data_IF_571910862521
#
_entry.id   IF_571910862521
#
_cell.length_a   1.000
_cell.length_b   1.000
_cell.length_c   1.000
_cell.angle_alpha   90.00
_cell.angle_beta   90.00
_cell.angle_gamma   90.00
#
_symmetry.space_group_name_H-M   'P 1'
#
loop_
_entity.id
_entity.type
_entity.pdbx_description
1 polymer ?
#
# COMPACT_ATOMS: atom_id res chain seq x y z
N UNK A 1 10.16 -6.28 4.31
CA UNK A 1 8.99 -6.66 3.26
C UNK A 1 9.59 -6.06 2.29
N UNK A 2 9.71 -4.54 1.88
CA UNK A 2 9.75 -4.20 0.69
C UNK A 2 10.84 -5.17 -0.37
N UNK A 3 11.59 -5.12 0.11
CA UNK A 3 12.43 -6.11 -1.20
C UNK A 3 12.05 -7.34 -1.38
N UNK A 4 11.02 -8.32 -0.53
CA UNK A 4 10.56 -9.28 -0.53
C UNK A 4 9.78 -9.23 -1.78
N UNK A 5 8.37 -8.00 -1.49
CA UNK A 5 7.70 -7.89 -2.60
C UNK A 5 8.20 -7.12 -4.15
N UNK A 6 9.48 -6.48 -3.90
CA UNK A 6 10.13 -5.95 -5.15
C UNK A 6 10.58 -7.39 -5.88
N UNK A 7 10.92 -8.42 -5.33
CA UNK A 7 11.67 -9.58 -5.70
C UNK A 7 10.17 -10.50 -6.07
N UNK A 8 9.22 -10.66 -5.20
CA UNK A 8 8.34 -11.42 -6.40
C UNK A 8 7.88 -10.97 -7.19
N UNK A 9 7.60 -9.50 -6.84
CA UNK A 9 6.90 -9.02 -8.18
C UNK A 9 7.61 -9.34 -9.89
N UNK A 10 8.76 -8.74 -9.71
CA UNK A 10 10.21 -8.96 -10.72
C UNK A 10 9.70 -10.49 -11.02
N UNK A 11 9.64 -11.51 -10.74
CA UNK A 11 9.63 -13.03 -10.67
C UNK A 11 8.18 -13.19 -11.18
N UNK A 12 7.22 -12.51 -11.11
CA UNK A 12 5.51 -12.94 -11.01
C UNK A 12 5.04 -12.81 -12.42
N UNK A 13 4.63 -13.40 -13.20
CA UNK A 13 4.06 -13.49 -14.69
C UNK A 13 2.62 -12.78 -14.58
N UNK A 14 2.08 -12.52 -13.53
CA UNK A 14 0.58 -12.16 -13.80
C UNK A 14 0.58 -11.10 -14.08
N UNK A 15 -0.57 -9.88 -14.53
CA UNK A 15 -0.39 -8.38 -14.86
C UNK A 15 -1.18 -8.11 -13.65
N UNK A 16 -2.16 -8.82 -12.64
CA UNK A 16 -2.31 -8.06 -11.43
C UNK A 16 -1.36 -9.07 -10.24
N UNK A 17 -0.91 -8.39 -9.12
CA UNK A 17 -0.61 -9.14 -8.21
C UNK A 17 -0.52 -8.74 -6.98
N UNK A 18 -1.02 -9.83 -6.37
CA UNK A 18 -1.37 -10.04 -5.05
C UNK A 18 -0.78 -10.13 -3.89
N UNK A 19 -0.95 -9.40 -2.61
CA UNK A 19 0.22 -9.41 -1.73
C UNK A 19 -0.61 -9.72 -0.44
N UNK A 20 -0.07 -10.39 0.71
CA UNK A 20 -0.64 -10.68 1.94
C UNK A 20 0.83 -11.23 3.07
N UNK A 21 0.49 -10.27 4.03
CA UNK A 21 1.40 -10.81 5.11
C UNK A 21 1.39 -12.31 5.42
N UNK A 22 2.56 -13.28 5.67
CA UNK A 22 2.57 -14.43 6.22
C UNK A 22 2.68 -14.74 7.70
N UNK A 23 1.52 -13.96 8.26
CA UNK A 23 0.99 -14.04 9.95
C UNK A 23 0.22 -14.70 10.13
N UNK A 24 -0.73 -15.10 9.18
CA UNK A 24 -2.07 -15.32 9.20
C UNK A 24 -3.27 -14.56 9.46
N UNK A 25 -2.41 -13.46 9.49
CA UNK A 25 -4.04 -12.51 10.11
C UNK A 25 -4.62 -11.74 9.03
N UNK A 26 -4.28 -11.91 7.49
CA UNK A 26 -5.23 -11.59 6.55
C UNK A 26 -5.89 -13.14 5.76
N UNK A 27 -7.40 -12.63 5.45
CA UNK A 27 -8.23 -13.71 5.39
C UNK A 27 -7.72 -13.85 3.27
N UNK A 28 -6.92 -14.89 2.78
CA UNK A 28 -6.90 -14.69 1.27
C UNK A 28 -8.68 -15.00 0.45
N UNK A 29 -9.31 -14.77 0.99
CA UNK A 29 -11.22 -14.96 0.75
C UNK A 29 -11.20 -13.47 0.29
N UNK A 30 -10.84 -12.48 1.05
CA UNK A 30 -11.34 -11.40 -0.05
C UNK A 30 -10.58 -10.93 -1.02
N UNK A 31 -9.38 -11.83 -1.49
CA UNK A 31 -8.88 -11.12 -2.93
C UNK A 31 -9.52 -11.54 -4.39
N UNK A 32 -10.82 -12.06 -4.62
CA UNK A 32 -11.56 -12.04 -5.50
C UNK A 32 -12.12 -10.95 -5.59
N UNK A 33 -12.94 -10.45 -4.23
CA UNK A 33 -13.80 -8.85 -4.04
C UNK A 33 -12.22 -7.62 -4.84
N UNK A 34 -11.05 -7.71 -3.83
CA UNK A 34 -10.46 -6.96 -4.40
C UNK A 34 -9.72 -7.03 -6.18
N UNK A 35 -9.73 -8.14 -6.75
CA UNK A 35 -9.59 -8.21 -8.20
C UNK A 35 -10.71 -7.76 -8.76
N UNK A 36 -11.93 -8.07 -8.44
CA UNK A 36 -13.13 -7.76 -9.41
C UNK A 36 -13.13 -5.86 -9.09
N UNK A 37 -12.87 -5.59 -8.29
CA UNK A 37 -12.84 -4.54 -8.32
C UNK A 37 -11.80 -3.77 -9.24
N UNK A 38 -10.78 -3.66 -9.49
CA UNK A 38 -9.50 -3.68 -10.17
C UNK A 38 -10.38 -3.91 -11.72
N UNK A 39 -11.10 -5.22 -11.98
CA UNK A 39 -11.58 -5.67 -13.18
C UNK A 39 -12.66 -4.87 -13.77
N UNK A 40 -13.17 -4.06 -13.09
CA UNK A 40 -14.57 -3.23 -13.36
C UNK A 40 -13.92 -2.12 -14.37
N UNK A 41 -15.12 -1.80 -15.83
CA UNK A 41 -14.79 -1.37 -16.77
C UNK A 41 -14.65 0.37 -16.52
N UNK A 42 -15.63 0.52 -15.52
CA UNK A 42 -16.09 1.91 -15.40
C UNK A 42 -14.83 2.50 -14.63
N UNK A 43 -13.73 1.99 -14.26
CA UNK A 43 -12.75 2.50 -13.44
C UNK A 43 -11.12 2.30 -13.93
N UNK A 44 -10.94 2.40 -15.46
CA UNK A 44 -9.96 2.13 -16.15
C UNK A 44 -8.38 2.74 -15.33
N UNK A 45 -8.82 4.02 -14.62
CA UNK A 45 -7.40 4.45 -13.57
C UNK A 45 -6.75 3.83 -12.75
N UNK A 46 -7.96 3.00 -12.00
CA UNK A 46 -8.22 2.43 -10.65
C UNK A 46 -7.32 0.82 -11.26
N UNK A 47 -5.78 1.16 -10.40
CA UNK A 47 -4.51 0.50 -10.44
C UNK A 47 -3.80 -0.52 -8.64
N UNK A 48 -4.52 0.53 -8.19
CA UNK A 48 -4.14 -0.45 -6.35
C UNK A 48 -5.68 -0.32 -5.54
N UNK A 49 -5.61 -2.11 -5.68
CA UNK A 49 -7.08 -2.20 -4.48
C UNK A 49 -6.38 -2.67 -3.07
N UNK A 50 -6.46 -2.15 -1.76
CA UNK A 50 -6.22 -2.29 -0.52
C UNK A 50 -7.22 -2.49 0.25
N UNK A 51 -6.86 -3.29 1.13
CA UNK A 51 -7.29 -3.61 2.84
C UNK A 51 -7.95 -2.58 3.79
N UNK A 52 -8.73 -2.58 4.25
CA UNK A 52 -8.63 -1.49 5.19
C UNK A 52 -9.60 -2.63 6.28
N UNK A 53 -8.59 -2.58 7.35
CA UNK A 53 -9.15 -3.54 8.66
C UNK A 53 -10.17 -2.60 9.43
N UNK A 54 -11.41 -2.55 9.31
CA UNK A 54 -12.38 -2.07 9.67
C UNK A 54 -12.52 -2.44 11.24
N UNK A 55 -11.86 -3.82 11.72
CA UNK A 55 -12.81 -4.87 12.65
C UNK A 55 -11.59 -4.48 13.61
N UNK A 56 -10.79 -4.24 13.74
CA UNK A 56 -9.76 -3.96 14.43
C UNK A 56 -9.88 -4.00 16.14
N UNK A 57 -9.82 -4.87 17.25
CA UNK A 57 -9.91 -4.90 18.18
C UNK A 57 -8.88 -4.18 18.87
N UNK A 58 -8.61 -3.22 18.63
CA UNK A 58 -7.33 -2.51 18.97
C UNK A 58 -7.52 -1.60 20.37
N UNK A 59 -7.06 -1.62 21.50
CA UNK A 59 -7.16 -0.79 22.83
C UNK A 59 -7.26 0.50 22.25
N UNK A 60 -7.82 1.23 22.73
CA UNK A 60 -8.03 2.92 22.66
C UNK A 60 -6.83 3.70 22.52
N UNK A 61 -5.94 3.56 23.22
CA UNK A 61 -4.37 4.40 23.02
C UNK A 61 -3.80 3.76 21.87
N UNK A 62 -4.05 2.47 21.21
CA UNK A 62 -3.26 2.43 19.64
C UNK A 62 -4.14 3.30 18.48
N UNK A 63 -5.79 2.81 19.21
CA UNK A 63 -6.29 3.61 18.00
C UNK A 63 -6.17 5.29 18.01
N UNK A 64 -5.76 5.54 18.53
CA UNK A 64 -6.10 7.06 18.94
C UNK A 64 -4.31 7.59 18.12
N UNK A 65 -3.29 7.26 19.01
CA UNK A 65 -2.02 6.98 18.01
C UNK A 65 -1.96 6.53 16.54
N UNK A 66 -2.89 5.77 16.16
CA UNK A 66 -3.07 5.36 14.91
C UNK A 66 -3.85 6.43 14.03
N UNK A 67 -5.05 7.19 14.44
CA UNK A 67 -5.22 8.13 13.67
C UNK A 67 -4.18 9.05 13.69
N UNK A 68 -3.61 9.66 14.75
CA UNK A 68 -2.67 11.18 14.55
C UNK A 68 -1.70 10.87 13.86
N UNK A 69 -1.11 9.28 13.57
CA UNK A 69 -0.35 8.85 12.84
C UNK A 69 -0.87 9.18 11.42
N UNK A 70 -1.89 8.27 11.23
CA UNK A 70 -2.29 8.53 9.78
C UNK A 70 -2.98 9.89 9.78
N UNK A 71 -3.48 10.88 10.19
CA UNK A 71 -3.60 12.21 10.13
C UNK A 71 -2.42 13.01 8.97
N UNK A 72 -1.35 12.57 10.62
CA UNK A 72 -0.11 13.50 9.68
C UNK A 72 0.66 12.92 8.10
N UNK A 73 0.28 11.67 8.34
CA UNK A 73 1.00 10.77 7.33
C UNK A 73 -0.47 11.58 6.10
N UNK A 74 -1.46 11.18 6.27
CA UNK A 74 -2.44 12.27 5.38
C UNK A 74 -2.01 13.25 4.71
N UNK A 75 -1.51 14.06 5.63
CA UNK A 75 -1.16 15.67 5.13
C UNK A 75 -0.32 15.84 4.36
N UNK A 76 0.89 15.01 5.03
CA UNK A 76 1.81 14.78 4.04
C UNK A 76 2.21 14.33 2.58
N UNK A 77 0.91 13.23 2.19
CA UNK A 77 1.26 12.30 1.24
C UNK A 77 -0.26 12.26 0.55
N UNK A 78 -1.22 13.66 0.91
CA UNK A 78 -2.93 13.60 0.71
C UNK A 78 -3.39 12.47 -0.20
N UNK A 79 -2.98 11.65 0.01
CA UNK A 79 -3.35 9.95 -0.15
C UNK A 79 -4.69 9.47 0.05
N UNK A 80 -5.42 9.80 0.88
CA UNK A 80 -6.61 9.69 1.54
C UNK A 80 -6.84 8.29 1.67
N UNK A 81 -5.70 6.68 2.14
CA UNK A 81 -5.88 6.03 2.20
C UNK A 81 -5.84 6.04 3.97
N UNK A 82 -6.99 5.11 4.20
CA UNK A 82 -7.26 4.60 6.09
C UNK A 82 -6.76 3.89 6.60
N UNK A 83 -5.99 2.56 5.95
CA UNK A 83 -5.05 1.78 6.09
C UNK A 83 -3.63 1.31 5.82
N UNK A 84 -2.44 2.02 5.52
CA UNK A 84 -2.01 1.41 4.81
C UNK A 84 -0.70 0.30 5.08
N UNK A 85 -0.61 0.26 6.32
CA UNK A 85 -0.52 -0.70 7.02
C UNK A 85 -1.15 -2.16 6.13
N UNK A 86 -2.09 -2.44 5.54
CA UNK A 86 -2.87 -3.75 5.65
C UNK A 86 -1.85 -4.45 4.32
N UNK A 87 -1.55 -5.53 4.71
CA UNK A 87 -0.72 -6.57 3.79
C UNK A 87 -1.31 -6.72 2.72
N UNK A 88 -2.95 -6.99 2.67
CA UNK A 88 -3.60 -7.27 1.70
C UNK A 88 -3.80 -6.27 0.46
N UNK A 89 -3.46 -6.39 -0.65
CA UNK A 89 -3.37 -5.43 -1.73
C UNK A 89 -3.51 -6.24 -3.10
N UNK A 90 -3.92 -5.95 -3.94
CA UNK A 90 -3.79 -5.94 -5.16
C UNK A 90 -3.85 -4.78 -6.56
N UNK A 91 -2.90 -4.87 -6.97
CA UNK A 91 -2.11 -3.94 -7.61
C UNK A 91 -1.83 -4.11 -9.00
N UNK A 92 -1.72 -3.51 -10.24
CA UNK A 92 -0.98 -3.59 -11.08
C UNK A 92 0.56 -3.83 -11.27
N UNK A 93 1.10 -4.79 -12.03
CA UNK A 93 2.66 -5.01 -12.13
C UNK A 93 2.96 -4.26 -12.70
N UNK A 94 2.50 -3.34 -13.74
CA UNK A 94 3.26 -2.52 -15.10
C UNK A 94 3.48 -1.29 -14.03
N UNK A 95 2.83 -0.63 -13.43
CA UNK A 95 2.68 0.24 -12.78
C UNK A 95 3.81 -0.01 -11.62
N UNK A 96 3.78 -1.26 -11.04
CA UNK A 96 4.54 -1.21 -9.60
C UNK A 96 6.40 -1.53 -10.47
N UNK A 97 6.35 -1.80 -11.58
CA UNK A 97 7.95 -2.23 -11.96
C UNK A 97 8.08 -0.37 -12.20
N UNK A 98 8.01 0.66 -12.43
CA UNK A 98 8.15 1.78 -13.15
C UNK A 98 8.19 2.28 -11.49
N UNK A 99 7.99 2.20 -10.56
CA UNK A 99 8.18 3.01 -9.38
C UNK A 99 9.41 3.00 -8.55
N UNK A 100 9.69 4.06 -8.10
CA UNK A 100 10.99 4.12 -7.04
C UNK A 100 11.23 3.42 -6.34
N UNK A 101 12.53 2.54 -6.06
CA UNK A 101 12.45 1.41 -4.68
C UNK A 101 13.00 1.84 -3.68
N UNK A 102 12.51 1.79 -2.83
CA UNK A 102 13.62 2.35 -1.41
C UNK A 102 12.96 1.51 -0.30
N UNK A 103 13.28 1.84 1.13
CA UNK A 103 13.31 0.68 1.75
C UNK A 103 12.03 1.14 2.57
N UNK A 104 10.89 0.22 3.23
CA UNK A 104 9.67 0.90 3.37
C UNK A 104 8.39 1.68 2.56
N UNK A 105 8.87 1.37 1.17
CA UNK A 105 8.08 1.78 0.17
C UNK A 105 6.55 1.02 0.26
N UNK A 106 6.47 -0.09 0.75
CA UNK A 106 5.55 -0.89 0.98
C UNK A 106 4.26 -0.07 1.43
N UNK A 107 4.90 0.86 2.15
CA UNK A 107 3.56 1.34 3.19
C UNK A 107 3.19 2.63 1.90
N UNK A 108 4.22 2.97 1.55
CA UNK A 108 3.99 4.44 0.59
C UNK A 108 3.20 3.84 -1.03
N UNK A 109 2.75 2.64 -0.99
CA UNK A 109 2.19 2.49 -2.58
C UNK A 109 1.30 3.38 -2.63
N UNK A 110 0.38 3.52 -1.82
CA UNK A 110 -1.26 4.19 -2.36
C UNK A 110 -0.66 5.52 -2.99
N UNK A 111 -0.23 6.97 -2.05
CA UNK A 111 1.19 7.74 -2.62
C UNK A 111 1.67 7.44 -3.93
N UNK A 112 1.96 6.82 -3.94
CA UNK A 112 3.21 6.45 -4.99
C UNK A 112 1.98 5.65 -6.42
N UNK A 113 1.06 5.07 -6.02
CA UNK A 113 0.21 4.81 -7.64
C UNK A 113 -0.26 6.14 -7.96
N UNK A 114 -0.52 7.02 -7.21
CA UNK A 114 -1.24 8.36 -7.25
C UNK A 114 -0.60 9.43 -7.89
N UNK A 115 0.76 9.55 -7.46
CA UNK A 115 1.63 9.83 -8.14
C UNK A 115 2.21 9.77 -9.29
N UNK A 116 2.04 7.96 -9.89
CA UNK A 116 1.56 7.43 -11.57
C UNK A 116 0.82 7.86 -12.08
N UNK A 117 -0.62 8.62 -11.50
CA UNK A 117 -1.53 9.27 -11.80
C UNK A 117 -2.76 8.21 -11.61
N UNK A 118 -2.53 7.10 -11.10
CA UNK A 118 -3.42 5.94 -11.04
C UNK A 118 -4.53 6.40 -9.73
N UNK A 119 -5.18 5.72 -9.94
CA UNK A 119 -6.85 5.81 -9.18
C UNK A 119 -6.18 4.23 -7.56
N UNK A 120 -6.78 4.92 -6.70
CA UNK A 120 -6.09 3.95 -5.13
C UNK A 120 -8.02 3.61 -4.86
N UNK A 121 -7.91 2.61 -4.35
CA UNK A 121 -9.14 2.48 -3.83
C UNK A 121 -8.99 1.39 -2.71
N UNK A 122 -9.63 1.71 -1.34
CA UNK A 122 -9.51 1.04 0.02
C UNK A 122 -10.59 0.18 0.30
N UNK A 123 -11.21 -1.25 0.36
CA UNK A 123 -11.91 -1.94 0.44
C UNK A 123 -11.68 -2.55 2.12
N UNK A 124 -12.55 -2.58 2.74
CA UNK A 124 -13.23 -3.60 3.84
C UNK A 124 -12.69 -4.99 3.97
N UNK A 125 -11.84 -5.29 4.60
CA UNK A 125 -11.37 -6.55 4.93
C UNK A 125 -11.41 -7.35 5.92
N UNK A 126 -11.55 -8.99 5.86
CA UNK A 126 -11.70 -9.70 7.18
C UNK A 126 -9.97 -9.11 7.91
N UNK A 127 -9.87 -9.15 9.36
CA UNK A 127 -8.85 -9.42 9.96
C UNK A 127 -8.64 -10.58 11.47
N UNK A 128 -8.05 -11.60 11.32
CA UNK A 128 -8.04 -12.47 12.23
C UNK A 128 -6.91 -12.18 13.12
N UNK A 129 -6.98 -12.71 14.38
CA UNK A 129 -6.61 -12.70 15.13
C UNK A 129 -4.98 -13.13 15.25
N UNK A 130 -3.94 -12.96 15.26
CA UNK A 130 -2.90 -13.37 15.44
C UNK A 130 -2.39 -14.79 16.10
N UNK A 131 -2.21 -16.03 15.49
CA UNK A 131 -2.05 -17.17 16.09
C UNK A 131 -0.82 -17.65 16.20
N UNK A 132 -0.06 -16.67 15.51
CA UNK A 132 1.85 -17.27 15.35
C UNK A 132 2.84 -16.00 15.46
N UNK A 133 4.00 -16.08 15.95
CA UNK A 133 4.80 -15.55 16.85
C UNK A 133 4.44 -14.10 17.50
N UNK A 134 5.92 -12.96 18.14
CA UNK A 134 5.76 -12.15 18.47
C UNK A 134 5.90 -10.65 17.86
N UNK A 135 5.44 -9.26 18.25
CA UNK A 135 6.10 -8.20 17.63
C UNK A 135 7.11 -8.15 17.96
N UNK A 136 8.35 -8.02 16.82
CA UNK A 136 9.72 -7.80 17.08
C UNK A 136 10.05 -6.64 17.04
N UNK A 137 9.08 -5.34 17.25
CA UNK A 137 9.57 -3.99 17.10
C UNK A 137 9.03 -3.04 18.39
N UNK A 138 10.31 -2.89 18.38
CA UNK A 138 9.95 -1.52 19.59
C UNK A 138 9.91 -0.36 18.90
N UNK A 139 8.59 0.60 19.65
CA UNK A 139 7.95 1.77 19.82
C UNK A 139 9.12 2.81 19.20
N UNK A 140 10.22 3.21 19.80
CA UNK A 140 11.09 4.22 19.56
C UNK A 140 11.65 4.13 18.48
N UNK A 141 12.30 2.79 17.69
CA UNK A 141 13.16 2.85 16.44
C UNK A 141 12.05 3.61 15.22
N UNK A 142 10.35 3.07 15.47
CA UNK A 142 9.47 2.57 14.74
C UNK A 142 9.30 4.28 14.26
N UNK A 143 9.40 5.46 15.30
CA UNK A 143 9.14 6.63 15.12
C UNK A 143 9.58 7.47 14.61
N UNK A 144 10.90 7.35 14.21
CA UNK A 144 12.18 8.11 13.59
C UNK A 144 12.68 7.59 12.44
N UNK A 145 12.49 6.30 12.42
CA UNK A 145 12.07 5.67 10.66
C UNK A 145 10.99 6.31 9.89
N UNK A 146 9.93 6.46 10.84
CA UNK A 146 8.69 6.49 10.01
C UNK A 146 8.41 8.18 9.61
N UNK A 147 9.06 8.65 10.36
CA UNK A 147 9.33 10.27 10.07
C UNK A 147 10.50 10.75 8.98
N UNK A 148 11.52 10.28 9.15
CA UNK A 148 12.61 10.49 8.04
C UNK A 148 12.10 9.65 6.58
N UNK A 149 11.24 8.42 6.28
CA UNK A 149 10.93 7.82 5.27
C UNK A 149 9.18 9.09 5.25
N UNK A 150 8.96 9.28 5.98
CA UNK A 150 7.51 10.28 5.40
C UNK A 150 8.28 11.50 4.44
N UNK A 151 8.97 12.19 5.21
CA UNK A 151 9.84 13.17 4.41
C UNK A 151 10.53 12.84 2.98
N UNK A 152 11.04 11.45 3.21
CA UNK A 152 11.59 11.39 2.14
C UNK A 152 10.83 11.02 1.32
N UNK A 153 9.80 10.20 1.12
CA UNK A 153 8.50 10.05 0.45
C UNK A 153 7.83 11.21 0.04
N UNK A 154 7.53 12.22 0.73
CA UNK A 154 6.93 13.56 0.48
C UNK A 154 7.69 14.33 -0.78
N UNK A 155 8.48 13.79 -0.46
CA UNK A 155 10.09 14.84 -1.00
C UNK A 155 10.15 14.12 -3.01
N UNK A 156 9.42 12.67 -2.52
CA UNK A 156 9.73 11.85 -3.87
C UNK A 156 8.40 12.47 -4.47
N UNK A 157 7.20 12.40 -4.18
CA UNK A 157 6.21 12.00 -4.54
C UNK A 157 5.80 14.17 -5.29
N UNK A 158 6.43 15.08 -4.45
CA UNK A 158 6.23 16.29 -5.23
C UNK A 158 7.25 16.15 -6.10
N UNK A 159 8.44 15.94 -6.34
CA UNK A 159 9.50 15.96 -7.01
C UNK A 159 9.03 14.53 -8.55
N UNK A 160 7.74 14.50 -8.86
CA UNK A 160 7.18 13.47 -9.79
C UNK A 160 7.41 14.27 -11.36
N UNK A 161 8.51 13.53 -11.77
CA UNK A 161 8.65 13.91 -13.60
C UNK A 161 7.08 12.90 -14.64
N UNK A 162 6.39 13.98 -14.84
CA UNK A 162 5.19 14.04 -15.39
C UNK A 162 5.44 12.73 -16.79
N UNK A 163 5.09 10.83 -16.58
CA UNK A 163 5.01 10.48 -17.77
C UNK A 163 4.80 11.47 -19.01
N UNK A 164 5.87 11.25 -20.10
CA UNK A 164 5.32 11.98 -21.57
C UNK A 164 5.26 10.01 -22.44
N UNK A 165 4.04 10.57 -22.73
CA UNK A 165 3.73 9.50 -23.81
C UNK A 165 3.87 10.10 -24.79
N UNK A 166 4.79 8.70 -25.21
CA UNK A 166 5.66 9.06 -26.71
C UNK A 166 4.71 8.72 -27.62
N UNK A 167 3.97 9.08 -28.56
CA UNK A 167 3.20 8.29 -29.59
C UNK A 167 4.18 7.77 -30.66
N UNK A 168 4.40 6.99 -30.60
CA UNK A 168 5.17 6.43 -31.86
C UNK A 168 3.95 6.33 -33.05
N UNK A 169 4.18 7.19 -33.95
CA UNK A 169 3.66 7.36 -35.20
C UNK A 169 4.48 6.38 -35.89
N UNK A 170 3.57 5.40 -36.39
CA UNK A 170 3.56 4.08 -37.29
C UNK A 170 3.18 4.81 -38.77
#
# INVERSE_FOLDING_TARGET
>A
QSAAVATGVRHARGRWIATLDGDGQNDPADFPRLLDALMQPASPGLKLVMGNRTTRRDTWLRRFSSRVANGVRGWFLKDGTPDTGCGIKVFDRDVFMHMPRFRNMHRFMPALFQREGCEVVSLPVNHRERTRGTSKYGLHNRLWVGIVDLWGGSWLIRRASPRVAVKQER
#
